data_IF_699770711930
#
_entry.id   IF_699770711930
#
_cell.length_a   1.000
_cell.length_b   1.000
_cell.length_c   1.000
_cell.angle_alpha   90.00
_cell.angle_beta   90.00
_cell.angle_gamma   90.00
#
_symmetry.space_group_name_H-M   'P 1'
#
loop_
_entity.id
_entity.type
_entity.pdbx_description
1 polymer ?
#
# COMPACT_ATOMS: atom_id res chain seq x y z
N UNK A 1 -11.88 1.11 46.39
CA UNK A 1 -11.11 0.91 45.42
C UNK A 1 -11.22 1.58 44.32
N UNK A 2 -10.45 3.00 44.05
CA UNK A 2 -10.48 3.87 43.02
C UNK A 2 -10.15 3.48 41.98
N UNK A 3 -10.55 3.17 40.49
CA UNK A 3 -10.64 2.81 39.45
C UNK A 3 -9.52 4.11 38.94
N UNK A 4 -8.32 4.06 38.86
CA UNK A 4 -7.35 5.08 38.23
C UNK A 4 -7.66 4.56 37.07
N UNK A 5 -8.28 5.42 35.83
CA UNK A 5 -8.32 5.57 34.68
C UNK A 5 -6.62 6.56 34.43
N UNK A 6 -5.68 5.91 33.87
CA UNK A 6 -4.91 6.36 33.45
C UNK A 6 -5.02 6.90 31.73
N UNK A 7 -5.16 8.20 32.05
CA UNK A 7 -5.31 8.84 30.40
C UNK A 7 -4.01 8.66 30.25
N UNK A 8 -3.75 7.52 28.92
CA UNK A 8 -2.32 8.44 28.33
C UNK A 8 -2.65 9.74 27.11
N UNK A 9 -2.36 10.60 27.44
CA UNK A 9 -2.30 11.96 26.79
C UNK A 9 -1.45 11.36 25.66
N UNK A 10 -1.67 11.07 24.57
CA UNK A 10 -1.26 11.06 22.97
C UNK A 10 -0.51 12.58 22.69
N UNK A 11 0.66 12.55 23.06
CA UNK A 11 1.66 13.48 22.37
C UNK A 11 1.43 13.63 20.90
N UNK A 12 1.03 15.14 20.60
CA UNK A 12 0.39 15.48 19.04
C UNK A 12 1.63 15.72 18.70
N UNK A 13 2.08 14.42 18.01
CA UNK A 13 3.01 14.59 16.85
C UNK A 13 3.13 15.42 15.83
N UNK A 14 3.39 16.72 15.69
CA UNK A 14 3.34 17.28 14.96
C UNK A 14 3.53 16.68 13.28
N UNK A 15 2.55 17.20 12.65
CA UNK A 15 2.84 16.48 11.42
C UNK A 15 4.34 16.79 10.41
N UNK A 16 5.02 16.12 10.57
CA UNK A 16 6.56 16.82 9.54
C UNK A 16 5.64 17.32 8.38
N UNK A 17 6.73 18.95 8.02
CA UNK A 17 6.33 19.44 7.14
C UNK A 17 7.03 19.41 5.78
N UNK A 18 8.31 18.39 5.49
CA UNK A 18 8.49 18.04 4.39
C UNK A 18 8.91 16.44 4.34
N UNK A 19 9.33 16.01 3.15
CA UNK A 19 9.79 14.51 2.91
C UNK A 19 10.65 14.28 3.83
N UNK A 20 12.06 15.56 3.69
CA UNK A 20 13.27 15.03 4.66
C UNK A 20 13.16 14.86 5.85
N UNK A 21 12.34 16.02 6.40
CA UNK A 21 11.96 15.21 8.29
C UNK A 21 11.12 14.37 8.42
N UNK A 22 10.50 14.00 7.49
CA UNK A 22 9.78 12.20 7.37
C UNK A 22 10.82 11.29 7.46
N UNK A 23 12.02 11.71 6.38
CA UNK A 23 12.81 10.89 6.69
C UNK A 23 13.63 10.78 7.56
N UNK A 24 14.20 11.71 8.04
CA UNK A 24 15.04 11.70 9.20
C UNK A 24 13.93 11.19 10.16
N UNK A 25 13.17 11.65 10.83
CA UNK A 25 12.21 10.88 11.77
C UNK A 25 12.46 9.51 11.48
N UNK A 26 11.96 9.03 10.52
CA UNK A 26 12.24 7.53 10.57
C UNK A 26 13.52 6.81 10.89
N UNK A 27 14.74 7.81 10.39
CA UNK A 27 15.91 7.36 10.95
C UNK A 27 16.08 7.14 12.29
N UNK A 28 15.83 8.20 12.91
CA UNK A 28 15.93 8.28 14.28
C UNK A 28 15.04 7.45 15.51
N UNK A 29 13.83 6.86 14.64
CA UNK A 29 13.21 5.89 15.38
C UNK A 29 13.28 4.74 14.99
N UNK A 30 13.46 4.41 14.20
CA UNK A 30 14.20 3.32 13.51
C UNK A 30 15.50 3.22 12.76
N UNK A 31 16.73 3.63 13.92
CA UNK A 31 18.00 3.50 13.49
C UNK A 31 18.68 1.66 12.63
N UNK A 32 19.08 1.72 11.55
CA UNK A 32 19.28 0.94 11.26
C UNK A 32 19.89 -0.60 12.12
N UNK A 33 19.12 -2.07 11.74
CA UNK A 33 19.76 -2.87 13.06
C UNK A 33 20.77 -2.84 12.75
N UNK A 34 21.83 -2.69 14.26
CA UNK A 34 23.23 -3.49 14.35
C UNK A 34 23.66 -4.51 14.05
N UNK A 35 23.05 -5.35 13.02
CA UNK A 35 22.70 -6.78 13.00
C UNK A 35 23.36 -6.79 11.61
N UNK A 36 24.28 -7.34 11.10
CA UNK A 36 24.75 -7.96 9.92
C UNK A 36 24.11 -8.48 8.90
N UNK A 37 22.92 -7.75 8.84
CA UNK A 37 21.70 -8.35 7.83
C UNK A 37 21.98 -7.33 6.74
N UNK A 38 23.32 -7.22 5.90
CA UNK A 38 24.10 -7.23 5.06
C UNK A 38 23.02 -5.44 4.30
N UNK A 39 23.96 -4.26 5.15
CA UNK A 39 24.52 -3.35 4.28
C UNK A 39 23.71 -2.71 2.79
N UNK A 40 22.38 -2.82 3.36
CA UNK A 40 21.53 -2.02 2.01
C UNK A 40 21.35 -0.84 2.92
N UNK A 41 21.92 -0.06 1.77
CA UNK A 41 21.44 1.67 2.27
C UNK A 41 19.93 1.97 1.89
N UNK A 42 19.70 2.69 2.36
CA UNK A 42 18.13 3.66 1.96
C UNK A 42 17.89 3.78 0.43
N UNK A 43 18.75 3.60 -0.18
CA UNK A 43 19.02 3.60 -1.66
C UNK A 43 18.57 2.63 -2.39
N UNK A 44 19.28 1.65 -1.51
CA UNK A 44 19.08 0.20 -1.93
C UNK A 44 17.38 -0.57 -1.43
N UNK A 45 17.08 0.09 -0.80
CA UNK A 45 15.54 -0.64 -0.38
C UNK A 45 14.81 -0.51 -1.32
N UNK A 46 13.69 -1.06 -2.04
CA UNK A 46 13.18 -1.17 -3.24
C UNK A 46 13.89 -0.73 -4.47
N UNK A 47 15.39 -1.04 -4.69
CA UNK A 47 16.05 -0.66 -6.12
C UNK A 47 15.56 -1.71 -6.60
N UNK A 48 14.96 -1.69 -7.57
CA UNK A 48 14.48 -2.24 -8.47
C UNK A 48 15.75 -2.59 -10.10
N UNK A 49 16.69 -1.47 -9.99
CA UNK A 49 18.23 -0.99 -10.97
C UNK A 49 18.75 -2.52 -10.63
N UNK A 50 18.94 -2.84 -9.66
CA UNK A 50 19.87 -3.75 -9.36
C UNK A 50 19.49 -5.57 -9.89
N UNK A 51 20.18 -6.20 -10.57
CA UNK A 51 19.71 -7.26 -11.38
C UNK A 51 20.22 -8.67 -9.82
N UNK A 52 19.07 -9.02 -9.26
CA UNK A 52 18.20 -9.66 -8.98
C UNK A 52 17.12 -10.51 -8.91
N UNK A 53 16.28 -10.24 -9.66
CA UNK A 53 15.31 -10.69 -9.94
C UNK A 53 14.49 -10.77 -11.68
N UNK A 54 14.96 -11.61 -12.40
CA UNK A 54 14.05 -11.01 -13.90
C UNK A 54 12.40 -11.11 -13.50
N UNK A 55 12.17 -11.94 -12.22
CA UNK A 55 10.79 -12.16 -12.18
C UNK A 55 10.12 -11.01 -11.87
N UNK A 56 11.24 -9.93 -10.99
CA UNK A 56 9.78 -8.50 -10.55
C UNK A 56 9.72 -8.03 -11.73
N UNK A 57 10.88 -7.88 -12.40
CA UNK A 57 10.44 -6.52 -13.79
C UNK A 57 9.28 -7.54 -14.71
N UNK A 58 9.25 -8.82 -14.57
CA UNK A 58 8.66 -9.29 -15.42
C UNK A 58 6.93 -9.35 -14.97
N UNK A 59 6.95 -9.00 -13.37
CA UNK A 59 5.62 -8.84 -12.45
C UNK A 59 5.35 -7.81 -12.90
N UNK A 60 6.04 -6.61 -13.08
CA UNK A 60 5.37 -5.14 -13.47
C UNK A 60 5.17 -4.92 -14.83
N UNK A 61 5.88 -5.75 -15.89
CA UNK A 61 5.69 -5.57 -17.16
C UNK A 61 4.15 -6.16 -17.42
N UNK A 62 3.85 -7.21 -16.77
CA UNK A 62 2.29 -7.37 -16.95
C UNK A 62 1.27 -6.68 -15.99
N UNK A 63 1.70 -6.01 -15.11
CA UNK A 63 0.64 -5.37 -13.81
C UNK A 63 0.76 -4.04 -14.61
N UNK A 64 1.45 -3.10 -15.37
CA UNK A 64 1.34 -2.43 -16.22
C UNK A 64 0.43 -2.34 -17.53
N UNK A 65 1.06 -3.31 -18.49
CA UNK A 65 0.27 -4.07 -19.76
C UNK A 65 -1.28 -3.97 -19.41
N UNK A 66 -2.05 -4.86 -18.30
CA UNK A 66 -2.90 -5.04 -18.05
C UNK A 66 -3.99 -5.05 -17.04
N UNK A 67 -3.41 -3.42 -15.88
CA UNK A 67 -4.18 -3.04 -15.39
C UNK A 67 -4.85 -1.81 -16.19
N UNK A 68 -5.79 -2.59 -17.32
CA UNK A 68 -6.78 -1.24 -17.34
C UNK A 68 -7.96 -0.40 -16.69
N UNK A 69 -8.20 0.55 -16.74
CA UNK A 69 -9.63 1.02 -16.31
C UNK A 69 -10.60 0.07 -16.32
N UNK A 70 -10.82 -0.23 -17.56
CA UNK A 70 -12.18 -1.97 -17.44
C UNK A 70 -11.61 -2.65 -16.99
N UNK A 71 -10.78 -3.37 -16.56
CA UNK A 71 -10.06 -4.23 -15.85
C UNK A 71 -10.49 -4.23 -14.67
N UNK A 72 -9.88 -3.23 -13.77
CA UNK A 72 -10.15 -2.61 -12.66
C UNK A 72 -11.84 -2.51 -12.71
N UNK A 73 -12.66 -2.26 -13.00
CA UNK A 73 -14.44 -2.22 -12.89
C UNK A 73 -14.25 -3.51 -12.98
N UNK A 74 -14.09 -4.72 -13.87
CA UNK A 74 -14.47 -5.61 -13.81
C UNK A 74 -14.11 -6.69 -12.63
N UNK A 75 -12.72 -6.50 -12.39
CA UNK A 75 -12.23 -7.21 -10.90
C UNK A 75 -13.52 -6.52 -9.61
N UNK A 76 -13.77 -5.34 -9.84
CA UNK A 76 -14.27 -5.23 -8.59
C UNK A 76 -15.96 -5.75 -8.80
N UNK A 77 -16.28 -5.51 -9.56
CA UNK A 77 -17.57 -6.50 -10.00
C UNK A 77 -17.62 -7.49 -9.18
N UNK A 78 -16.38 -8.55 -10.07
CA UNK A 78 -16.02 -9.89 -9.40
C UNK A 78 -15.93 -10.47 -7.89
N UNK A 79 -15.34 -9.68 -7.19
CA UNK A 79 -14.38 -9.72 -5.87
C UNK A 79 -15.76 -9.10 -4.91
N UNK A 80 -15.83 -7.47 -5.44
CA UNK A 80 -16.61 -7.06 -3.78
C UNK A 80 -18.31 -8.05 -3.84
N UNK A 81 -18.06 -8.80 -4.12
CA UNK A 81 -19.56 -9.47 -3.63
C UNK A 81 -18.92 -10.20 -2.30
N UNK A 82 -17.68 -10.75 -1.96
CA UNK A 82 -17.14 -11.12 -1.01
C UNK A 82 -17.56 -12.86 -0.42
N UNK A 83 -18.15 -13.43 -2.04
CA UNK A 83 -18.52 -14.68 -2.14
C UNK A 83 -17.89 -16.06 -2.29
N UNK A 84 -15.94 -15.98 -2.40
CA UNK A 84 -14.94 -16.25 -2.61
C UNK A 84 -15.02 -17.60 -1.38
N UNK A 85 -14.54 -16.88 0.02
CA UNK A 85 -14.47 -18.14 0.97
C UNK A 85 -15.03 -16.73 2.32
N UNK A 86 -15.67 -18.11 3.13
CA UNK A 86 -16.04 -17.93 4.70
C UNK A 86 -14.44 -18.59 5.55
N UNK A 87 -13.85 -17.34 6.46
CA UNK A 87 -13.29 -18.22 7.10
C UNK A 87 -12.76 -17.79 8.50
N UNK A 88 -12.21 -18.11 9.68
CA UNK A 88 -11.86 -17.10 10.65
C UNK A 88 -10.67 -16.55 10.34
N UNK A 89 -10.62 -15.14 11.07
CA UNK A 89 -9.32 -14.55 10.70
C UNK A 89 -8.25 -14.86 11.11
N UNK A 90 -8.01 -15.81 11.86
CA UNK A 90 -6.71 -16.49 12.11
C UNK A 90 -6.22 -17.64 10.98
N UNK A 91 -7.44 -18.24 10.08
CA UNK A 91 -7.37 -19.66 9.20
C UNK A 91 -6.63 -18.55 7.85
N UNK A 92 -7.26 -17.36 8.23
CA UNK A 92 -6.66 -16.49 6.78
C UNK A 92 -5.50 -15.55 6.87
N UNK A 93 -4.82 -16.16 7.65
CA UNK A 93 -3.69 -15.45 8.03
C UNK A 93 -2.40 -16.33 7.74
N UNK A 94 -3.35 -18.14 8.37
CA UNK A 94 -2.10 -19.35 7.39
C UNK A 94 -2.98 -19.48 6.39
N UNK A 95 -3.67 -18.91 5.58
CA UNK A 95 -3.73 -19.20 4.27
C UNK A 95 -2.77 -18.52 3.33
N UNK A 96 -2.98 -16.73 4.02
CA UNK A 96 -1.93 -16.28 3.57
C UNK A 96 -0.64 -16.58 3.24
N UNK A 97 0.27 -16.99 4.49
CA UNK A 97 1.46 -17.52 4.40
C UNK A 97 2.09 -18.67 3.29
N UNK A 98 1.11 -19.08 2.52
CA UNK A 98 1.03 -20.20 1.77
C UNK A 98 2.08 -19.11 0.12
N UNK A 99 1.79 -17.38 0.42
CA UNK A 99 1.90 -16.97 -0.92
C UNK A 99 3.25 -16.30 -0.91
N UNK A 100 4.24 -16.76 -1.62
CA UNK A 100 4.97 -15.53 -1.85
C UNK A 100 5.52 -14.22 -2.90
N UNK A 101 5.26 -13.05 -2.29
CA UNK A 101 5.59 -12.25 -3.01
C UNK A 101 6.16 -11.95 -4.00
N UNK A 102 5.89 -11.94 -5.34
CA UNK A 102 7.03 -11.99 -6.58
C UNK A 102 7.32 -10.42 -7.13
N UNK A 103 6.45 -9.75 -6.37
CA UNK A 103 6.18 -8.03 -5.98
C UNK A 103 7.40 -7.50 -5.46
N UNK A 104 8.14 -8.02 -4.34
CA UNK A 104 8.92 -6.81 -3.26
C UNK A 104 10.46 -8.23 -3.08
N UNK A 105 11.42 -6.98 -4.07
CA UNK A 105 12.87 -7.12 -4.05
C UNK A 105 13.77 -7.72 -2.69
N UNK A 106 12.92 -7.44 -1.86
CA UNK A 106 13.80 -7.03 -0.33
C UNK A 106 13.73 -8.18 0.77
N UNK A 107 12.19 -8.85 0.51
CA UNK A 107 12.48 -10.27 1.91
C UNK A 107 12.03 -11.50 0.97
N UNK A 108 12.28 -12.16 1.94
CA UNK A 108 11.82 -14.11 1.87
C UNK A 108 10.99 -14.16 3.31
N UNK A 109 10.94 -12.57 3.96
CA UNK A 109 9.78 -13.34 4.63
C UNK A 109 8.67 -13.49 4.50
N UNK A 110 7.95 -14.33 5.54
CA UNK A 110 6.39 -15.03 5.79
C UNK A 110 6.25 -13.81 5.97
N UNK A 111 4.72 -14.06 5.26
CA UNK A 111 3.68 -12.69 4.94
C UNK A 111 2.61 -12.45 6.15
N UNK A 112 2.44 -12.92 7.29
CA UNK A 112 2.33 -13.34 8.64
C UNK A 112 3.52 -12.92 9.66
N UNK A 113 4.23 -13.18 9.53
CA UNK A 113 5.91 -12.24 10.09
C UNK A 113 5.54 -10.92 9.80
N UNK A 114 5.53 -10.43 8.46
CA UNK A 114 5.60 -9.16 8.10
C UNK A 114 4.35 -8.24 8.63
N UNK A 115 2.92 -9.13 8.59
CA UNK A 115 2.05 -8.19 9.10
C UNK A 115 2.10 -8.13 10.48
N UNK A 116 2.67 -9.21 11.39
CA UNK A 116 2.74 -8.83 13.06
C UNK A 116 3.88 -8.11 13.16
N UNK A 117 4.85 -7.87 12.50
CA UNK A 117 6.22 -7.29 12.54
C UNK A 117 5.68 -5.72 12.62
N UNK A 118 5.36 -5.47 11.36
CA UNK A 118 3.89 -4.34 11.29
C UNK A 118 3.59 -3.44 12.80
N UNK A 119 2.71 -4.30 13.10
CA UNK A 119 1.67 -4.35 14.19
C UNK A 119 2.27 -3.93 15.19
N UNK A 120 3.37 -4.86 15.37
CA UNK A 120 4.18 -4.57 16.90
C UNK A 120 4.72 -3.34 17.12
N UNK A 121 5.33 -2.63 15.77
CA UNK A 121 6.10 -1.57 15.57
C UNK A 121 5.31 -0.35 15.91
N UNK A 122 3.67 -0.53 15.20
CA UNK A 122 3.02 0.39 15.73
C UNK A 122 2.14 0.55 17.25
N UNK A 123 2.43 -0.99 17.61
CA UNK A 123 1.75 -0.89 19.57
C UNK A 123 3.28 -0.31 19.94
N UNK A 124 4.29 -0.54 19.30
CA UNK A 124 5.71 -0.14 20.24
C UNK A 124 5.58 0.96 20.67
N UNK A 125 5.45 1.97 19.42
CA UNK A 125 4.96 3.61 19.61
C UNK A 125 4.22 4.16 20.03
N UNK A 126 3.09 3.29 20.97
CA UNK A 126 2.18 3.60 21.52
C UNK A 126 0.53 4.42 20.82
N UNK A 127 0.60 3.86 19.59
CA UNK A 127 -0.70 3.96 18.49
C UNK A 127 -1.65 3.93 18.85
N UNK A 128 -2.77 4.09 18.44
CA UNK A 128 -4.29 3.55 19.25
C UNK A 128 -4.23 2.10 18.64
N UNK A 129 -5.14 1.04 19.31
CA UNK A 129 -5.52 0.32 19.00
C UNK A 129 -6.03 -0.20 17.75
N UNK A 130 -6.91 0.58 17.06
CA UNK A 130 -7.12 0.78 15.55
C UNK A 130 -6.26 0.62 14.51
N UNK A 131 -5.27 1.46 14.83
CA UNK A 131 -3.75 1.54 13.76
C UNK A 131 -3.14 0.05 13.95
N UNK A 132 -2.64 -0.14 15.37
CA UNK A 132 -2.10 -1.72 15.28
C UNK A 132 -2.68 -2.88 14.62
N UNK A 133 -4.61 -2.42 14.79
CA UNK A 133 -5.18 -3.30 13.84
C UNK A 133 -5.07 -3.08 12.47
N UNK A 134 -5.20 -1.94 11.94
CA UNK A 134 -4.59 -1.47 10.69
C UNK A 134 -3.37 -1.81 9.30
N UNK A 135 -2.14 -2.10 10.81
CA UNK A 135 -0.90 -2.49 10.28
C UNK A 135 -1.26 -4.14 10.55
N UNK A 136 -1.54 -4.79 11.33
CA UNK A 136 -1.92 -6.78 11.09
C UNK A 136 -2.52 -6.78 10.05
N UNK A 137 -3.62 -6.14 9.41
CA UNK A 137 -4.69 -6.04 8.68
C UNK A 137 -4.48 -5.95 6.94
N UNK A 138 -3.07 -5.09 7.32
CA UNK A 138 -2.76 -4.37 5.70
C UNK A 138 -2.67 -4.95 4.44
N UNK A 139 -2.02 -6.15 4.63
CA UNK A 139 -2.03 -6.88 3.39
C UNK A 139 -2.59 -8.45 3.18
N UNK A 140 -3.90 -8.29 3.89
CA UNK A 140 -4.64 -9.52 3.85
C UNK A 140 -5.04 -9.35 2.65
N UNK A 141 -5.36 -8.29 2.06
CA UNK A 141 -6.08 -8.31 0.73
C UNK A 141 -5.46 -9.35 -0.05
N UNK A 142 -4.02 -9.74 -0.21
CA UNK A 142 -3.06 -10.69 -0.90
C UNK A 142 -3.63 -11.99 -0.67
N UNK A 143 -4.91 -12.56 -0.39
CA UNK A 143 -5.62 -13.63 -0.61
C UNK A 143 -6.13 -13.88 -1.55
N UNK A 144 -6.46 -12.97 -2.54
CA UNK A 144 -7.02 -12.79 -3.87
C UNK A 144 -5.90 -13.78 -4.51
N UNK A 145 -4.50 -13.81 -4.47
CA UNK A 145 -3.60 -14.62 -5.14
C UNK A 145 -4.12 -16.02 -5.13
N UNK A 146 -4.88 -16.49 -3.89
CA UNK A 146 -5.05 -17.94 -3.33
C UNK A 146 -6.53 -18.02 -4.27
N UNK A 147 -7.16 -17.02 -4.41
CA UNK A 147 -8.25 -17.27 -5.35
C UNK A 147 -8.39 -16.87 -6.81
N UNK A 148 -7.01 -17.94 -7.12
CA UNK A 148 -7.01 -17.86 -8.55
C UNK A 148 -6.76 -16.59 -9.20
N UNK A 149 -6.20 -15.55 -8.39
CA UNK A 149 -6.02 -14.21 -8.95
C UNK A 149 -4.52 -14.30 -9.59
N UNK A 150 -4.37 -13.80 -10.68
CA UNK A 150 -2.38 -13.50 -11.01
C UNK A 150 -1.42 -12.66 -10.14
N UNK A 151 -0.59 -12.98 -9.12
CA UNK A 151 -0.23 -12.50 -8.30
C UNK A 151 0.31 -10.47 -9.15
N UNK A 152 0.55 -10.32 -10.56
CA UNK A 152 0.50 -8.91 -10.91
C UNK A 152 -0.96 -8.37 -10.82
N UNK A 153 -1.85 -9.06 -10.59
CA UNK A 153 -3.13 -8.28 -10.72
C UNK A 153 -3.55 -8.14 -8.58
N UNK A 154 -2.65 -8.64 -8.23
CA UNK A 154 -2.79 -8.41 -6.69
C UNK A 154 -2.02 -7.53 -5.70
N UNK A 155 -0.47 -7.64 -6.04
CA UNK A 155 0.40 -7.21 -5.29
C UNK A 155 1.24 -6.10 -6.02
N UNK A 156 1.89 -5.69 -5.31
CA UNK A 156 2.77 -4.41 -5.99
C UNK A 156 2.30 -3.01 -6.03
N UNK A 157 2.66 -1.62 -6.70
CA UNK A 157 2.86 -0.58 -6.17
C UNK A 157 1.30 -0.22 -6.78
N UNK A 158 0.34 0.49 -6.43
CA UNK A 158 -0.49 1.03 -7.28
C UNK A 158 -0.53 2.25 -7.70
N UNK A 159 -1.73 2.90 -8.45
CA UNK A 159 -1.66 3.90 -9.32
C UNK A 159 -3.11 4.13 -9.80
N UNK A 160 -3.75 5.36 -10.14
CA UNK A 160 -4.96 5.47 -10.88
C UNK A 160 -4.85 4.66 -12.09
N UNK A 161 -6.16 4.48 -12.19
CA UNK A 161 -6.54 4.05 -14.12
C UNK A 161 -7.60 5.20 -14.21
N UNK A 162 -7.75 5.33 -15.38
CA UNK A 162 -8.57 5.81 -16.37
C UNK A 162 -8.13 7.47 -16.57
N UNK A 163 -6.84 7.47 -16.10
CA UNK A 163 -6.10 9.11 -16.44
C UNK A 163 -4.30 8.62 -16.76
N UNK A 164 -3.79 9.87 -17.47
CA UNK A 164 -2.40 9.43 -18.05
C UNK A 164 -1.81 8.91 -16.66
N UNK A 165 -0.90 7.99 -17.33
CA UNK A 165 -0.13 6.93 -15.99
C UNK A 165 1.20 7.79 -15.80
N UNK A 166 1.38 7.59 -14.75
CA UNK A 166 2.63 8.63 -14.13
C UNK A 166 4.48 8.21 -14.36
N UNK A 167 5.12 9.29 -14.95
CA UNK A 167 6.75 8.66 -15.31
C UNK A 167 7.25 8.03 -14.05
N UNK A 168 6.64 8.40 -12.48
CA UNK A 168 7.32 8.17 -11.36
C UNK A 168 7.06 6.92 -10.61
N UNK A 169 5.97 6.27 -11.26
CA UNK A 169 5.57 4.89 -11.11
C UNK A 169 6.64 3.92 -11.31
N UNK A 170 7.32 2.92 -10.56
CA UNK A 170 8.35 1.94 -10.94
C UNK A 170 8.11 1.50 -12.90
N UNK A 171 9.23 1.42 -13.40
CA UNK A 171 9.05 0.44 -14.71
C UNK A 171 7.93 1.33 -15.69
N UNK A 172 8.19 2.78 -15.95
CA UNK A 172 6.65 3.16 -16.50
C UNK A 172 7.12 3.18 -18.04
N UNK A 173 8.19 2.63 -18.47
CA UNK A 173 8.03 2.35 -19.83
C UNK A 173 7.01 1.01 -20.58
N UNK A 174 6.83 0.48 -19.32
CA UNK A 174 5.71 -0.41 -19.55
C UNK A 174 4.13 -0.53 -19.66
N UNK A 175 4.01 0.70 -19.41
CA UNK A 175 2.66 1.42 -19.89
C UNK A 175 2.16 1.82 -20.97
N UNK A 176 3.37 2.12 -21.79
CA UNK A 176 3.39 1.57 -23.48
C UNK A 176 2.34 0.75 -24.25
N UNK A 177 2.36 -0.44 -23.52
CA UNK A 177 2.00 -2.08 -23.67
C UNK A 177 0.49 -2.06 -23.31
N UNK A 178 -0.34 -0.92 -22.01
CA UNK A 178 -1.08 -0.75 -21.75
C UNK A 178 -2.28 -0.01 -23.12
N UNK A 179 -3.80 -0.42 -23.39
CA UNK A 179 -4.10 0.06 -24.09
C UNK A 179 -5.00 1.30 -23.95
N UNK A 180 -5.01 1.84 -22.55
CA UNK A 180 -5.19 3.18 -22.08
C UNK A 180 -4.24 4.25 -22.28
N UNK A 181 -2.92 3.14 -22.70
CA UNK A 181 -1.72 4.11 -22.79
C UNK A 181 -2.25 5.54 -24.25
N UNK A 182 -2.86 4.45 -24.88
CA UNK A 182 -3.57 5.19 -26.42
C UNK A 182 -4.70 5.95 -26.37
N UNK A 183 -5.56 5.70 -25.49
CA UNK A 183 -6.69 6.08 -25.79
C UNK A 183 -7.12 7.49 -25.34
N UNK A 184 -7.68 8.08 -26.33
CA UNK A 184 -7.83 9.35 -25.69
C UNK A 184 -8.65 10.26 -24.85
N UNK A 185 -9.71 9.09 -24.14
CA UNK A 185 -10.12 8.97 -23.28
C UNK A 185 -9.51 8.73 -21.87
N UNK A 186 -8.89 8.45 -21.84
CA UNK A 186 -8.06 8.36 -20.36
C UNK A 186 -6.01 8.52 -20.66
N UNK A 187 -5.89 8.55 -21.77
CA UNK A 187 -4.29 9.11 -21.79
C UNK A 187 -4.16 11.30 -21.82
N UNK A 188 -5.03 11.60 -20.33
CA UNK A 188 -5.10 13.18 -20.39
C UNK A 188 -4.75 12.66 -18.70
N UNK A 189 -4.22 14.30 -18.46
CA UNK A 189 -3.80 14.47 -16.86
C UNK A 189 -5.19 14.14 -16.07
N UNK A 190 -6.14 14.11 -16.14
CA UNK A 190 -7.58 13.96 -15.84
C UNK A 190 -8.13 13.01 -16.33
N UNK A 191 -8.06 12.39 -17.45
CA UNK A 191 -8.88 11.30 -17.55
C UNK A 191 -10.53 11.14 -17.53
N UNK A 192 -11.07 10.53 -17.03
CA UNK A 192 -12.53 10.68 -16.94
C UNK A 192 -12.58 11.39 -15.38
N UNK A 193 -11.69 11.78 -14.69
CA UNK A 193 -12.12 12.83 -13.56
C UNK A 193 -11.61 13.92 -13.89
N UNK A 194 -11.93 14.51 -13.00
CA UNK A 194 -12.19 15.96 -12.31
C UNK A 194 -11.03 16.31 -11.40
N UNK A 195 -10.78 17.63 -11.70
CA UNK A 195 -9.53 18.51 -10.47
C UNK A 195 -10.13 18.66 -9.61
N UNK A 196 -9.27 18.22 -8.09
CA UNK A 196 -9.46 18.21 -6.92
C UNK A 196 -10.65 16.79 -6.60
N UNK A 197 -11.31 16.14 -7.50
CA UNK A 197 -12.33 14.71 -7.32
C UNK A 197 -12.34 14.83 -6.16
N UNK A 198 -11.32 14.59 -5.43
CA UNK A 198 -11.35 13.11 -4.37
C UNK A 198 -10.38 12.20 -4.62
N UNK A 199 -9.53 11.14 -3.85
CA UNK A 199 -9.37 10.05 -4.57
C UNK A 199 -10.28 8.99 -3.93
N UNK A 200 -11.34 9.26 -3.53
CA UNK A 200 -12.63 8.21 -3.29
C UNK A 200 -13.07 8.45 -4.39
N UNK A 201 -12.93 9.07 -5.00
CA UNK A 201 -13.81 8.92 -6.35
C UNK A 201 -12.84 8.38 -7.58
N UNK A 202 -11.97 8.22 -7.25
CA UNK A 202 -10.30 7.92 -8.19
C UNK A 202 -10.32 6.00 -7.98
N UNK A 203 -10.91 5.50 -9.24
CA UNK A 203 -10.26 3.92 -9.55
C UNK A 203 -8.43 3.56 -9.54
N UNK A 204 -8.52 2.82 -8.56
CA UNK A 204 -6.85 3.05 -8.00
C UNK A 204 -6.63 1.99 -8.84
N UNK A 205 -5.64 1.22 -9.22
CA UNK A 205 -5.06 -0.53 -10.09
C UNK A 205 -5.76 -1.09 -9.13
N UNK A 206 -6.20 -2.03 -9.64
CA UNK A 206 -6.82 -3.25 -8.57
C UNK A 206 -6.33 -4.25 -7.91
N UNK A 207 -5.93 -3.91 -6.47
CA UNK A 207 -4.93 -5.24 -6.07
C UNK A 207 -5.79 -5.43 -4.68
N UNK A 208 -4.63 -6.00 -3.45
CA UNK A 208 -4.93 -6.15 -1.88
C UNK A 208 -5.35 -4.80 -1.49
N UNK A 209 -4.63 -3.34 -1.72
CA UNK A 209 -4.86 -2.50 -1.13
C UNK A 209 -6.48 -2.31 -1.00
N UNK A 210 -7.22 -2.16 -1.95
CA UNK A 210 -8.56 -1.63 -2.53
C UNK A 210 -9.41 -2.94 -1.92
N UNK A 211 -9.25 -4.21 -1.79
CA UNK A 211 -9.74 -5.78 -1.67
C UNK A 211 -10.26 -5.45 -0.03
N UNK A 212 -8.79 -5.07 0.55
CA UNK A 212 -8.70 -5.28 2.12
C UNK A 212 -9.87 -3.92 2.62
N UNK A 213 -9.24 -2.91 2.34
CA UNK A 213 -10.38 -1.72 2.73
C UNK A 213 -11.35 -2.26 2.59
N UNK A 214 -12.40 -2.66 1.29
CA UNK A 214 -13.75 -3.05 0.86
C UNK A 214 -14.02 -4.02 1.92
N UNK A 215 -13.22 -4.88 2.21
CA UNK A 215 -13.43 -5.52 3.65
C UNK A 215 -13.69 -5.08 5.26
N UNK A 216 -12.73 -4.05 4.91
CA UNK A 216 -12.37 -3.45 6.38
C UNK A 216 -13.56 -2.08 6.60
N UNK A 217 -14.12 -1.72 5.57
CA UNK A 217 -14.81 -0.52 6.10
C UNK A 217 -16.01 0.04 7.00
N UNK A 218 -16.38 -1.27 7.12
CA UNK A 218 -17.24 -1.01 8.08
C UNK A 218 -16.20 -1.07 9.71
N UNK A 219 -15.27 -1.31 10.17
CA UNK A 219 -14.74 -1.58 11.03
C UNK A 219 -13.94 -1.49 11.90
N UNK A 220 -13.13 -0.26 11.47
CA UNK A 220 -12.05 0.64 11.45
C UNK A 220 -12.45 2.01 10.98
N UNK A 221 -11.71 3.08 11.78
CA UNK A 221 -11.54 4.63 11.22
C UNK A 221 -11.09 5.00 10.52
N UNK A 222 -11.76 5.85 9.53
CA UNK A 222 -11.37 6.50 8.35
C UNK A 222 -10.31 6.30 7.98
N UNK A 223 -8.95 7.32 9.18
CA UNK A 223 -7.69 7.26 9.15
C UNK A 223 -7.11 6.09 8.87
N UNK A 224 -7.51 4.76 9.36
CA UNK A 224 -7.17 3.51 9.23
C UNK A 224 -7.55 3.23 7.87
N UNK A 225 -8.82 3.24 7.32
CA UNK A 225 -8.93 2.56 6.08
C UNK A 225 -8.39 3.59 5.02
N UNK A 226 -7.75 4.71 5.08
CA UNK A 226 -6.97 5.51 4.08
C UNK A 226 -5.54 4.84 4.06
N UNK A 227 -5.21 4.37 5.15
CA UNK A 227 -3.88 3.48 5.33
C UNK A 227 -3.65 2.58 4.37
N UNK A 228 -5.06 1.46 4.78
CA UNK A 228 -4.89 0.01 4.00
C UNK A 228 -5.29 0.42 2.18
N UNK A 229 -6.39 1.26 2.40
CA UNK A 229 -6.61 1.57 0.38
C UNK A 229 -5.35 2.05 -0.21
N UNK A 230 -4.33 3.18 0.20
CA UNK A 230 -3.37 3.96 -0.41
C UNK A 230 -1.69 3.70 0.23
N UNK A 231 -1.61 2.31 0.70
CA UNK A 231 -0.35 2.36 1.63
C UNK A 231 0.74 2.24 -0.03
N UNK A 232 0.41 1.30 -1.04
CA UNK A 232 1.36 1.09 -1.76
C UNK A 232 1.22 1.80 -3.19
N UNK A 233 0.52 3.10 -2.97
CA UNK A 233 0.72 3.96 -3.49
C UNK A 233 2.08 4.95 -3.42
N UNK A 234 2.98 4.71 -3.98
CA UNK A 234 3.99 4.94 -4.06
C UNK A 234 4.75 6.11 -4.16
N UNK A 235 4.02 6.32 -5.75
CA UNK A 235 4.59 7.08 -6.80
C UNK A 235 3.78 8.74 -5.84
N UNK A 236 2.45 8.66 -5.15
CA UNK A 236 2.29 9.68 -4.79
C UNK A 236 2.73 9.92 -3.53
N UNK A 237 3.22 8.49 -2.25
CA UNK A 237 4.16 8.44 -1.15
C UNK A 237 5.00 9.75 -1.34
N UNK A 238 5.86 9.15 -2.66
CA UNK A 238 7.36 9.69 -2.65
C UNK A 238 7.41 11.19 -2.95
N UNK A 239 7.00 11.28 -4.43
CA UNK A 239 6.77 12.18 -5.20
C UNK A 239 5.71 13.22 -5.10
N UNK A 240 4.72 13.21 -4.77
CA UNK A 240 3.47 13.78 -5.09
C UNK A 240 2.66 13.77 -6.01
N UNK A 241 3.10 12.67 -6.70
CA UNK A 241 2.36 12.21 -8.01
C UNK A 241 0.73 12.42 -7.93
N UNK A 242 0.23 12.56 -8.82
CA UNK A 242 -1.82 12.46 -8.82
C UNK A 242 -2.49 13.56 -8.06
N UNK A 243 -1.44 14.21 -7.32
CA UNK A 243 -2.11 15.48 -6.39
C UNK A 243 -2.96 16.58 -6.60
N UNK A 244 -3.43 16.49 -8.04
CA UNK A 244 -3.99 17.34 -8.76
C UNK A 244 -5.43 16.66 -9.01
N UNK A 245 -5.81 15.70 -8.03
CA UNK A 245 -6.85 14.80 -8.01
C UNK A 245 -6.84 15.10 -7.07
N UNK A 246 -6.36 15.61 -5.68
CA UNK A 246 -6.85 15.55 -4.40
C UNK A 246 -7.65 16.57 -4.20
N UNK A 247 -8.70 16.29 -3.38
CA UNK A 247 -9.02 17.13 -2.43
C UNK A 247 -8.40 17.46 -0.80
N UNK A 248 -9.16 18.58 -0.08
CA UNK A 248 -8.83 19.34 1.32
C UNK A 248 -8.73 18.27 2.16
N UNK A 249 -10.12 16.92 1.90
CA UNK A 249 -10.01 15.88 2.46
C UNK A 249 -8.90 15.20 2.36
N UNK A 250 -7.97 14.82 1.44
CA UNK A 250 -7.21 13.64 0.87
C UNK A 250 -6.07 14.53 1.52
N UNK A 251 -5.78 15.78 1.74
CA UNK A 251 -4.57 16.65 1.94
C UNK A 251 -4.51 16.47 3.33
N UNK A 252 -5.58 16.35 4.13
CA UNK A 252 -5.79 16.43 5.74
C UNK A 252 -5.20 14.96 6.01
N UNK A 253 -5.98 14.03 5.13
CA UNK A 253 -5.69 12.40 5.81
C UNK A 253 -4.67 11.79 5.24
N UNK A 254 -3.59 12.64 4.10
CA UNK A 254 -2.34 12.31 3.51
C UNK A 254 -1.72 11.84 4.48
N UNK A 255 -1.60 12.53 6.17
CA UNK A 255 -0.71 12.34 7.22
C UNK A 255 -0.81 11.10 7.98
N UNK A 256 -1.76 10.76 7.31
CA UNK A 256 -1.81 9.17 7.95
C UNK A 256 -1.35 8.03 7.42
N UNK A 257 -1.45 8.26 5.90
CA UNK A 257 -0.63 7.53 5.08
C UNK A 257 1.28 7.44 5.22
N UNK A 258 1.35 8.85 5.63
CA UNK A 258 2.66 9.12 5.98
C UNK A 258 3.33 8.27 7.03
N UNK A 259 2.52 8.66 7.77
CA UNK A 259 2.67 8.19 9.07
C UNK A 259 2.92 6.32 9.14
N UNK A 260 1.89 6.06 8.36
CA UNK A 260 2.17 4.80 8.52
C UNK A 260 3.04 4.07 7.67
N UNK A 261 3.67 4.57 6.26
CA UNK A 261 4.18 3.66 5.19
C UNK A 261 5.71 3.25 6.34
N UNK A 262 6.39 4.08 6.51
CA UNK A 262 7.71 3.78 7.66
C UNK A 262 7.30 2.26 8.08
N UNK A 263 6.28 1.75 9.20
CA UNK A 263 5.96 0.81 9.56
C UNK A 263 5.89 -0.72 8.66
N UNK A 264 5.27 -0.04 7.38
CA UNK A 264 5.41 -1.07 6.20
C UNK A 264 6.68 -1.24 5.59
N UNK A 265 7.25 -0.70 5.39
CA UNK A 265 8.17 -0.23 4.48
C UNK A 265 10.05 -1.05 5.30
N UNK A 266 9.89 0.09 6.71
CA UNK A 266 11.18 -0.84 7.30
C UNK A 266 10.83 -1.94 8.67
N UNK A 267 9.08 -2.30 8.85
CA UNK A 267 9.31 -3.37 10.05
C UNK A 267 9.77 -4.82 9.32
N UNK A 268 10.40 -4.65 8.09
CA UNK A 268 11.30 -5.80 8.34
C UNK A 268 12.14 -6.37 8.51
N UNK A 269 12.08 -6.85 9.58
CA UNK A 269 13.21 -7.23 10.56
C UNK A 269 13.06 -9.18 10.06
N UNK A 270 14.38 -9.93 9.29
CA UNK A 270 14.49 -11.26 9.50
C UNK A 270 14.59 -11.89 10.77
#
# INVERSE_FOLDING_TARGET
>A
MQNQQQTFSAKEINPLQSLDEWEDDVLERYPEPDVKAKDKSKEEFRNYETPGRDTVKEFYRLNHTYQTYDFVKEKKNNFLQFDKKEMPVWDAFNFLNQLVDDSDPDTDLDQFQHLLQTSEAIRRDGHPDWMVLTGLMHDMGKVLCLFDEPQWAVVGDTFPVGCAYSDKIVYPEFFKNNPDYVNPDYNTKYGVYEKECGLRNVDISWGHDEYIYQILKDYIPEEGLYMLRYHSFYAWHREGENSYLLDDHNREMWKWGKRFNPYDLYAKNP
#
